data_IF_053255290305
#
_entry.id   IF_053255290305
#
_cell.length_a   1.000
_cell.length_b   1.000
_cell.length_c   1.000
_cell.angle_alpha   90.00
_cell.angle_beta   90.00
_cell.angle_gamma   90.00
#
_symmetry.space_group_name_H-M   'P 1'
#
loop_
_entity.id
_entity.type
_entity.pdbx_description
1 polymer ?
#
# COMPACT_ATOMS: atom_id res chain seq x y z
N UNK A 1 -8.40 25.44 30.90
CA UNK A 1 -8.85 26.54 30.59
C UNK A 1 -9.81 26.35 29.20
N UNK A 2 -10.90 26.51 29.16
CA UNK A 2 -12.10 26.24 28.36
C UNK A 2 -11.67 27.26 26.67
N UNK A 3 -11.08 26.98 26.15
CA UNK A 3 -10.92 27.81 24.79
C UNK A 3 -12.41 27.57 24.41
N UNK A 4 -12.93 29.13 24.26
CA UNK A 4 -14.20 29.36 23.54
C UNK A 4 -14.43 28.53 22.20
N UNK A 5 -14.60 27.71 21.62
CA UNK A 5 -15.13 26.96 20.17
C UNK A 5 -16.18 27.69 19.74
N UNK A 6 -15.35 28.93 18.95
CA UNK A 6 -15.78 29.69 18.35
C UNK A 6 -15.92 28.95 16.37
N UNK A 7 -16.68 29.12 16.18
CA UNK A 7 -16.94 28.92 14.48
C UNK A 7 -15.98 29.73 13.64
N UNK A 8 -15.23 29.45 12.86
CA UNK A 8 -14.80 30.61 12.34
C UNK A 8 -15.89 31.00 10.73
N UNK A 9 -16.67 32.26 10.36
CA UNK A 9 -16.67 32.34 9.15
C UNK A 9 -16.11 32.11 8.31
N UNK A 10 -16.75 31.25 7.35
CA UNK A 10 -15.39 31.14 5.96
C UNK A 10 -15.61 32.04 5.10
N UNK A 11 -15.18 32.43 4.39
CA UNK A 11 -15.49 32.82 2.97
C UNK A 11 -15.99 31.95 2.24
N UNK A 12 -17.10 32.61 1.59
CA UNK A 12 -18.05 31.98 0.74
C UNK A 12 -18.20 32.76 -0.23
N UNK A 13 -17.60 32.24 -1.45
CA UNK A 13 -17.75 32.96 -3.09
C UNK A 13 -19.31 32.21 -3.68
N UNK A 14 -20.10 33.23 -3.79
CA UNK A 14 -21.04 32.86 -4.40
C UNK A 14 -21.62 32.96 -5.93
N UNK A 15 -21.60 31.74 -6.67
CA UNK A 15 -21.37 32.19 -8.20
C UNK A 15 -22.86 31.64 -8.68
N UNK A 16 -24.06 32.78 -8.12
CA UNK A 16 -25.31 32.63 -9.30
C UNK A 16 -24.85 31.93 -11.03
N UNK A 17 -25.93 30.80 -11.31
CA UNK A 17 -25.51 30.54 -12.60
C UNK A 17 -27.13 30.51 -12.91
N UNK A 18 -27.45 30.70 -14.04
CA UNK A 18 -28.67 30.50 -15.27
C UNK A 18 -28.93 29.33 -15.53
N UNK A 19 -29.30 28.45 -15.29
CA UNK A 19 -29.70 27.39 -16.22
C UNK A 19 -31.44 27.68 -16.79
N UNK A 20 -31.54 27.90 -18.11
CA UNK A 20 -32.94 27.79 -18.55
C UNK A 20 -32.52 26.33 -19.58
N UNK A 21 -33.71 25.98 -19.26
CA UNK A 21 -34.33 24.67 -20.08
C UNK A 21 -35.73 24.67 -20.36
N UNK A 22 -35.14 25.05 -22.22
CA UNK A 22 -36.89 24.91 -23.12
C UNK A 22 -36.29 25.93 -24.32
N UNK A 23 -37.13 25.80 -25.19
CA UNK A 23 -37.41 26.49 -26.65
C UNK A 23 -37.75 28.01 -26.46
N UNK A 24 -36.97 28.90 -26.87
CA UNK A 24 -37.24 30.32 -26.86
C UNK A 24 -38.66 30.87 -27.28
N UNK A 25 -39.12 30.15 -27.83
CA UNK A 25 -40.88 30.43 -28.38
C UNK A 25 -42.08 29.62 -27.17
N UNK A 26 -41.74 28.69 -26.32
CA UNK A 26 -42.68 28.35 -25.59
C UNK A 26 -42.45 28.54 -24.29
N UNK A 27 -42.49 29.34 -23.26
CA UNK A 27 -42.57 28.99 -21.56
C UNK A 27 -41.16 28.24 -21.26
N UNK A 28 -40.04 28.54 -21.44
CA UNK A 28 -38.76 28.70 -20.90
C UNK A 28 -38.83 28.60 -19.49
N UNK A 29 -38.36 27.29 -18.53
CA UNK A 29 -37.99 27.64 -17.21
C UNK A 29 -36.72 27.01 -17.16
N UNK A 30 -36.61 28.49 -16.30
CA UNK A 30 -35.49 29.24 -15.84
C UNK A 30 -34.91 28.67 -14.41
N UNK A 31 -33.80 28.13 -14.07
CA UNK A 31 -33.58 27.69 -12.95
C UNK A 31 -32.33 28.40 -12.60
N UNK A 32 -32.36 29.39 -11.36
CA UNK A 32 -31.02 30.21 -10.82
C UNK A 32 -30.11 29.26 -10.02
N UNK A 33 -29.45 28.39 -10.75
CA UNK A 33 -28.39 27.18 -9.52
C UNK A 33 -27.39 28.42 -8.64
N UNK A 34 -27.07 28.30 -7.67
CA UNK A 34 -26.47 28.55 -6.58
C UNK A 34 -25.27 27.88 -6.19
N UNK A 35 -23.98 28.23 -6.69
CA UNK A 35 -22.44 27.42 -6.27
C UNK A 35 -22.12 28.04 -4.96
N UNK A 36 -21.80 27.48 -4.08
CA UNK A 36 -20.80 27.84 -3.04
C UNK A 36 -19.44 27.44 -2.63
N UNK A 37 -18.38 28.19 -3.10
CA UNK A 37 -16.93 27.73 -2.87
C UNK A 37 -16.56 28.04 -1.70
N UNK A 38 -16.26 27.45 -0.57
CA UNK A 38 -15.77 27.38 0.65
C UNK A 38 -14.03 26.60 0.66
N UNK A 39 -13.52 27.67 1.25
CA UNK A 39 -12.28 27.22 1.42
C UNK A 39 -11.85 26.91 3.14
N UNK A 40 -11.42 26.25 3.35
CA UNK A 40 -11.28 25.85 4.70
C UNK A 40 -9.73 25.91 5.22
N UNK A 41 -9.79 26.59 6.16
CA UNK A 41 -8.27 26.62 6.36
C UNK A 41 -7.67 25.32 6.85
N UNK A 42 -6.82 24.85 6.86
CA UNK A 42 -6.25 23.78 7.77
C UNK A 42 -5.98 23.94 8.86
N UNK A 43 -5.94 25.15 9.62
CA UNK A 43 -5.55 25.14 11.42
C UNK A 43 -6.80 25.00 11.47
N UNK A 44 -8.13 25.10 11.63
CA UNK A 44 -9.27 25.71 12.61
C UNK A 44 -10.00 23.90 11.34
N UNK A 45 -10.30 23.20 12.13
CA UNK A 45 -11.22 22.22 11.34
C UNK A 45 -12.57 22.32 11.30
N UNK A 46 -13.24 23.43 11.89
CA UNK A 46 -14.71 23.90 12.13
C UNK A 46 -14.89 24.92 10.94
N UNK A 47 -15.95 24.58 10.32
CA UNK A 47 -16.55 25.76 9.37
C UNK A 47 -18.23 25.76 9.64
N UNK A 48 -18.82 26.80 9.51
CA UNK A 48 -19.95 27.44 9.92
C UNK A 48 -20.56 27.98 8.58
N UNK A 49 -21.70 27.35 7.89
CA UNK A 49 -22.41 27.87 6.66
C UNK A 49 -24.09 28.23 7.03
N UNK A 50 -24.13 29.32 6.80
CA UNK A 50 -25.12 29.64 6.88
C UNK A 50 -26.55 29.66 4.98
N UNK A 51 -27.68 29.39 5.42
CA UNK A 51 -28.40 29.58 4.54
C UNK A 51 -28.92 30.71 4.98
N UNK A 52 -29.20 31.44 4.06
CA UNK A 52 -30.17 33.07 3.65
C UNK A 52 -31.34 32.68 2.88
N UNK A 53 -32.35 33.39 2.80
CA UNK A 53 -33.87 33.40 2.20
C UNK A 53 -33.94 34.37 2.47
N UNK A 54 -34.19 35.42 1.29
CA UNK A 54 -35.18 36.81 1.34
C UNK A 54 -34.18 37.44 2.51
N UNK A 55 -32.57 37.79 2.62
CA UNK A 55 -32.01 38.22 3.53
C UNK A 55 -32.26 37.63 5.09
N UNK A 56 -33.06 36.61 5.61
CA UNK A 56 -33.00 36.28 6.42
C UNK A 56 -32.38 34.86 6.96
N UNK A 57 -31.49 34.64 7.95
CA UNK A 57 -30.73 33.28 8.14
C UNK A 57 -31.49 32.18 8.42
N UNK A 58 -31.98 31.16 7.87
CA UNK A 58 -32.98 30.12 8.02
C UNK A 58 -32.39 29.14 8.99
N UNK A 59 -30.90 28.59 8.16
CA UNK A 59 -30.25 27.25 8.53
C UNK A 59 -28.68 27.34 8.94
N UNK A 60 -28.19 26.98 9.88
CA UNK A 60 -27.28 27.04 10.10
C UNK A 60 -26.14 25.37 10.11
N UNK A 61 -25.21 25.20 9.00
CA UNK A 61 -24.85 24.07 9.44
C UNK A 61 -23.18 24.47 9.49
N UNK A 62 -23.00 23.48 10.69
CA UNK A 62 -21.33 23.32 10.93
C UNK A 62 -20.65 21.87 10.67
N UNK A 63 -19.69 22.31 9.71
CA UNK A 63 -18.56 21.01 9.05
C UNK A 63 -17.57 20.78 9.91
N UNK A 64 -17.65 19.87 10.55
CA UNK A 64 -16.35 19.58 11.55
C UNK A 64 -15.32 18.32 10.59
N UNK A 65 -14.08 19.05 10.36
CA UNK A 65 -13.10 17.59 9.49
C UNK A 65 -13.12 16.72 10.41
N UNK A 66 -13.10 15.34 10.52
CA UNK A 66 -12.94 14.18 10.80
C UNK A 66 -11.13 13.95 10.90
N UNK A 67 -10.66 13.69 9.27
CA UNK A 67 -9.42 14.01 9.96
C UNK A 67 -9.00 13.83 8.37
N UNK A 68 -7.84 13.74 8.00
CA UNK A 68 -7.15 12.86 6.56
C UNK A 68 -7.10 11.62 6.59
N UNK A 69 -8.06 11.04 5.39
CA UNK A 69 -7.54 9.73 5.35
C UNK A 69 -6.30 9.31 4.08
N UNK A 70 -5.61 8.70 4.43
CA UNK A 70 -5.11 8.25 3.15
C UNK A 70 -4.89 6.55 3.26
N UNK A 71 -5.41 6.39 1.85
CA UNK A 71 -5.72 4.59 1.72
C UNK A 71 -4.91 4.56 0.88
N UNK A 72 -3.88 3.48 1.56
CA UNK A 72 -2.56 3.00 0.56
C UNK A 72 -3.28 1.84 0.07
N UNK A 73 -2.63 1.77 -1.11
CA UNK A 73 -3.02 0.05 -1.87
C UNK A 73 -1.87 -1.01 -2.14
N UNK A 74 -1.63 -1.56 -1.57
CA UNK A 74 -0.34 -2.65 -1.00
C UNK A 74 -0.09 -3.22 -2.38
N UNK A 75 1.36 -3.06 -2.89
CA UNK A 75 1.85 -3.89 -4.36
C UNK A 75 2.90 -4.95 -4.04
N UNK A 76 2.23 -6.31 -3.92
CA UNK A 76 3.28 -7.71 -3.86
C UNK A 76 4.43 -7.27 -4.35
N UNK A 77 5.47 -7.48 -3.88
CA UNK A 77 6.94 -7.50 -4.76
C UNK A 77 7.96 -8.93 -4.73
N UNK A 78 7.55 -9.12 -3.49
CA UNK A 78 8.09 -10.32 -3.53
C UNK A 78 7.56 -11.19 -2.54
N UNK A 79 7.97 -12.74 -2.76
CA UNK A 79 7.78 -13.32 -1.65
C UNK A 79 9.23 -14.46 -1.16
N UNK A 80 9.31 -14.54 0.32
CA UNK A 80 10.41 -14.92 0.77
C UNK A 80 10.19 -15.93 2.13
N UNK A 81 10.88 -16.14 1.98
CA UNK A 81 10.86 -17.49 3.53
C UNK A 81 12.23 -17.19 4.61
N UNK A 82 12.03 -17.29 5.41
CA UNK A 82 13.14 -17.88 6.95
C UNK A 82 13.57 -19.01 6.76
N UNK A 83 14.92 -19.06 6.46
CA UNK A 83 15.65 -20.49 6.22
C UNK A 83 17.09 -20.39 7.02
N UNK A 84 17.35 -21.65 7.19
CA UNK A 84 18.63 -22.25 7.64
C UNK A 84 19.92 -22.76 6.74
N UNK A 85 21.14 -22.11 6.79
CA UNK A 85 21.87 -22.74 5.68
C UNK A 85 22.43 -23.81 6.37
N UNK A 86 22.55 -24.93 5.33
CA UNK A 86 23.54 -25.76 5.84
C UNK A 86 24.16 -26.75 5.04
N UNK A 87 25.26 -27.30 4.98
CA UNK A 87 25.96 -28.06 4.40
C UNK A 87 26.03 -29.53 4.34
N UNK A 88 25.89 -30.09 3.39
CA UNK A 88 26.46 -31.58 3.28
C UNK A 88 27.59 -31.88 2.45
N UNK A 89 28.96 -32.83 3.05
CA UNK A 89 29.64 -33.10 2.04
C UNK A 89 29.96 -34.55 2.04
N UNK A 90 30.89 -35.02 1.10
CA UNK A 90 31.39 -36.27 1.37
C UNK A 90 32.87 -36.51 0.22
N UNK A 91 33.69 -36.68 0.66
CA UNK A 91 35.13 -37.13 -0.12
C UNK A 91 35.03 -38.52 -0.62
N UNK A 92 35.41 -38.61 -1.81
CA UNK A 92 35.81 -39.70 -2.74
C UNK A 92 37.09 -39.73 -2.98
N UNK A 93 37.95 -41.16 -3.05
CA UNK A 93 38.86 -41.29 -3.75
C UNK A 93 39.15 -41.39 -5.10
N UNK A 94 39.86 -41.39 -5.92
CA UNK A 94 40.17 -41.86 -6.94
C UNK A 94 39.33 -42.75 -7.36
N UNK A 95 38.40 -43.08 -8.85
CA UNK A 95 37.89 -44.40 -9.23
C UNK A 95 36.82 -44.83 -8.02
N UNK A 96 36.28 -44.27 -7.34
CA UNK A 96 35.65 -44.34 -6.34
C UNK A 96 33.72 -43.83 -6.36
N UNK A 97 32.59 -44.24 -5.88
CA UNK A 97 31.86 -43.72 -6.06
C UNK A 97 31.48 -42.34 -7.49
N UNK A 98 30.77 -41.35 -7.26
CA UNK A 98 30.50 -39.97 -8.28
C UNK A 98 31.86 -39.59 -8.75
N UNK A 99 33.05 -39.72 -8.10
CA UNK A 99 34.47 -39.97 -8.74
C UNK A 99 35.04 -40.58 -9.85
N UNK A 100 34.71 -40.29 -11.18
CA UNK A 100 34.92 -41.68 -12.16
C UNK A 100 35.10 -40.36 -13.57
N UNK A 101 36.03 -40.23 -14.15
CA UNK A 101 35.94 -39.38 -15.27
C UNK A 101 36.71 -38.06 -15.12
N UNK A 102 36.15 -37.10 -15.77
CA UNK A 102 36.48 -36.01 -15.64
C UNK A 102 36.96 -34.94 -14.04
N UNK A 103 36.91 -35.89 -13.04
CA UNK A 103 37.18 -35.50 -12.14
C UNK A 103 35.75 -34.77 -11.23
N UNK A 104 36.23 -33.05 -11.16
CA UNK A 104 35.35 -32.08 -10.60
C UNK A 104 34.63 -31.12 -11.90
N UNK A 105 35.01 -31.51 -13.00
CA UNK A 105 34.66 -30.53 -14.19
C UNK A 105 33.50 -31.18 -14.55
N UNK A 106 33.01 -32.60 -14.44
CA UNK A 106 31.79 -32.32 -14.71
C UNK A 106 30.79 -32.08 -13.74
N UNK A 107 30.94 -31.36 -12.58
CA UNK A 107 29.69 -30.96 -11.75
C UNK A 107 29.61 -29.10 -11.92
N UNK A 108 28.06 -29.17 -12.16
CA UNK A 108 28.18 -27.96 -11.83
C UNK A 108 27.12 -27.37 -10.54
N UNK A 109 26.43 -26.28 -10.19
CA UNK A 109 26.20 -25.82 -9.69
C UNK A 109 24.54 -26.06 -9.25
N UNK A 110 23.55 -26.75 -10.19
CA UNK A 110 23.00 -27.59 -9.98
C UNK A 110 23.07 -29.02 -9.88
N UNK A 111 23.79 -29.82 -10.07
CA UNK A 111 24.20 -31.00 -10.45
C UNK A 111 24.29 -31.98 -9.14
N UNK A 112 22.99 -32.64 -9.04
CA UNK A 112 22.32 -33.57 -7.73
C UNK A 112 23.67 -34.78 -8.01
N UNK A 113 24.50 -34.88 -6.87
CA UNK A 113 25.48 -35.68 -6.31
C UNK A 113 24.57 -36.24 -5.44
N UNK A 114 24.91 -38.05 -5.87
CA UNK A 114 24.23 -39.08 -4.79
C UNK A 114 24.74 -39.25 -3.34
N UNK A 115 25.80 -38.79 -3.46
CA UNK A 115 26.41 -38.85 -1.93
C UNK A 115 25.57 -37.87 -1.07
N UNK A 116 25.81 -36.40 -2.02
CA UNK A 116 24.62 -35.56 -1.21
C UNK A 116 23.37 -35.87 -1.17
N UNK A 117 22.91 -36.89 -0.96
CA UNK A 117 21.29 -36.81 -0.82
C UNK A 117 20.82 -36.25 -0.48
N UNK A 118 21.15 -36.08 1.11
CA UNK A 118 20.72 -35.42 1.88
C UNK A 118 20.02 -34.10 1.80
N UNK A 119 21.01 -32.78 1.33
CA UNK A 119 20.91 -31.80 0.82
C UNK A 119 20.47 -31.99 -0.99
N UNK A 120 20.23 -32.76 -1.33
CA UNK A 120 19.58 -33.02 -2.88
C UNK A 120 17.61 -32.44 -2.74
N UNK A 121 17.36 -32.81 -1.52
CA UNK A 121 16.06 -32.61 -0.99
C UNK A 121 15.36 -31.16 -1.22
N UNK A 122 16.84 -30.33 -0.83
CA UNK A 122 16.77 -28.69 -0.51
C UNK A 122 16.74 -27.81 -1.71
N UNK A 123 16.48 -26.71 -1.87
CA UNK A 123 17.27 -25.73 -2.86
C UNK A 123 18.19 -25.27 -2.03
N UNK A 124 19.61 -25.28 -3.10
CA UNK A 124 20.97 -24.88 -2.99
C UNK A 124 22.08 -25.19 -3.98
N UNK A 125 23.01 -25.29 -4.12
CA UNK A 125 24.05 -25.15 -4.92
C UNK A 125 25.29 -26.68 -4.70
N UNK A 126 25.63 -26.78 -5.45
CA UNK A 126 26.28 -28.14 -5.10
C UNK A 126 27.69 -27.42 -5.96
N UNK A 127 29.11 -27.42 -5.22
CA UNK A 127 30.14 -27.64 -5.38
C UNK A 127 31.16 -29.05 -5.47
N UNK A 128 32.23 -29.23 -6.31
CA UNK A 128 32.89 -29.88 -6.43
C UNK A 128 34.73 -29.11 -5.77
N UNK A 129 35.21 -29.91 -5.15
CA UNK A 129 37.50 -29.21 -5.35
C UNK A 129 37.36 -30.79 -5.35
N UNK A 130 39.34 -30.58 -6.00
CA UNK A 130 39.87 -31.69 -6.14
C UNK A 130 40.34 -31.87 -4.36
N UNK A 131 40.97 -32.70 -3.60
CA UNK A 131 41.04 -33.00 -2.54
C UNK A 131 42.20 -33.78 -2.22
N UNK A 132 43.38 -34.32 -1.45
CA UNK A 132 44.34 -34.90 -1.29
C UNK A 132 44.00 -36.74 -1.65
N UNK A 133 44.80 -37.42 -2.16
CA UNK A 133 44.74 -38.46 -2.59
C UNK A 133 45.73 -39.35 -1.70
N UNK A 134 46.03 -40.77 -1.98
CA UNK A 134 47.21 -41.40 -1.24
C UNK A 134 46.83 -42.15 0.12
N UNK A 135 47.29 -42.67 0.87
CA UNK A 135 47.15 -43.75 1.81
C UNK A 135 47.10 -42.46 3.14
N UNK A 136 47.91 -41.92 2.66
CA UNK A 136 47.77 -40.37 4.11
C UNK A 136 46.30 -39.82 4.03
N UNK A 137 45.67 -39.97 3.04
CA UNK A 137 44.41 -39.06 3.09
C UNK A 137 42.77 -40.18 3.30
N UNK A 138 43.67 -41.46 3.61
CA UNK A 138 41.95 -42.52 3.03
C UNK A 138 41.70 -43.13 2.20
N UNK A 139 43.08 -43.01 1.15
CA UNK A 139 43.04 -43.11 -0.08
C UNK A 139 43.58 -44.58 -0.74
N UNK A 140 43.26 -45.65 -1.38
CA UNK A 140 44.04 -46.77 -1.57
C UNK A 140 45.21 -46.24 -3.04
N UNK A 141 44.91 -44.88 -4.00
CA UNK A 141 45.85 -44.44 -4.84
C UNK A 141 45.96 -43.33 -4.89
N UNK A 142 47.42 -42.90 -4.65
CA UNK A 142 48.04 -41.81 -5.28
C UNK A 142 47.43 -40.33 -5.80
N UNK A 143 46.70 -40.60 -6.87
CA UNK A 143 45.85 -39.88 -7.32
C UNK A 143 45.12 -39.01 -6.83
N UNK A 144 44.27 -37.65 -6.76
CA UNK A 144 43.97 -36.91 -5.92
C UNK A 144 42.46 -37.34 -5.70
N UNK A 145 41.62 -36.97 -4.57
CA UNK A 145 40.23 -37.58 -4.55
C UNK A 145 39.51 -35.95 -4.88
N UNK A 146 37.86 -36.19 -4.79
CA UNK A 146 37.60 -35.38 -4.66
C UNK A 146 36.58 -34.91 -3.45
N UNK A 147 36.11 -33.94 -3.43
CA UNK A 147 35.00 -33.19 -2.02
C UNK A 147 33.93 -32.57 -2.36
N UNK A 148 32.88 -33.32 -2.82
CA UNK A 148 31.25 -33.06 -3.05
C UNK A 148 31.28 -32.20 -1.71
N UNK A 149 30.73 -30.58 -2.02
CA UNK A 149 29.53 -30.44 -1.21
C UNK A 149 28.42 -29.48 -1.44
N UNK A 150 27.49 -29.04 -0.57
CA UNK A 150 25.98 -28.81 -0.94
C UNK A 150 26.30 -28.22 -0.31
N UNK A 151 25.69 -26.48 -0.33
CA UNK A 151 25.02 -25.56 0.72
C UNK A 151 23.38 -25.34 0.25
N UNK A 152 22.81 -25.51 1.04
CA UNK A 152 21.66 -25.80 1.20
C UNK A 152 20.56 -25.18 1.84
N UNK A 153 19.44 -24.99 1.67
CA UNK A 153 18.57 -24.06 2.82
C UNK A 153 17.15 -24.77 3.20
N UNK A 154 17.09 -24.58 4.35
CA UNK A 154 16.27 -25.51 5.68
C UNK A 154 15.03 -24.57 5.96
N UNK A 155 14.23 -24.78 5.40
CA UNK A 155 12.78 -23.96 6.32
C UNK A 155 13.03 -23.89 7.91
N UNK A 156 13.36 -22.61 8.09
CA UNK A 156 13.52 -22.47 9.47
C UNK A 156 12.12 -22.67 10.96
N UNK A 157 10.78 -21.88 9.93
CA UNK A 157 9.66 -21.76 10.88
C UNK A 157 8.19 -21.98 9.94
N UNK A 158 9.13 -22.17 8.93
CA UNK A 158 7.95 -22.77 7.38
C UNK A 158 6.93 -21.92 7.07
N UNK A 159 7.04 -20.58 7.49
CA UNK A 159 5.93 -19.63 7.41
C UNK A 159 6.75 -19.08 5.85
N UNK A 160 5.64 -18.05 5.27
CA UNK A 160 5.90 -17.14 3.97
C UNK A 160 5.50 -16.05 4.31
N UNK A 161 6.72 -14.78 4.05
CA UNK A 161 6.60 -13.81 4.15
C UNK A 161 6.76 -12.66 2.74
N UNK A 162 5.77 -11.53 2.69
CA UNK A 162 5.83 -11.31 2.02
C UNK A 162 6.05 -9.79 1.98
N UNK A 163 6.69 -9.58 1.22
CA UNK A 163 7.88 -8.30 0.74
C UNK A 163 6.49 -7.28 0.09
N UNK A 164 6.02 -6.26 0.19
CA UNK A 164 5.43 -5.10 -0.19
C UNK A 164 5.63 -3.88 -0.36
N UNK A 165 5.11 -2.98 -1.25
CA UNK A 165 5.26 -1.90 -1.03
C UNK A 165 4.04 -1.42 -1.00
N UNK A 166 3.81 0.34 -0.49
CA UNK A 166 2.33 1.24 -0.45
C UNK A 166 2.76 1.46 -1.96
N UNK A 167 1.48 2.02 -2.53
CA UNK A 167 0.78 2.66 -4.05
C UNK A 167 0.54 4.13 -3.08
N UNK A 168 0.96 4.91 -2.69
CA UNK A 168 0.07 6.21 -2.46
C UNK A 168 -0.87 6.50 -3.14
N UNK A 169 -2.15 6.13 -3.11
CA UNK A 169 -3.51 6.92 -3.57
C UNK A 169 -3.95 8.64 -3.11
N UNK A 170 -5.01 9.38 -4.05
CA UNK A 170 -4.82 10.40 -3.17
C UNK A 170 -5.64 10.50 -1.84
N UNK A 171 -5.44 11.68 -1.67
CA UNK A 171 -5.99 11.53 0.33
C UNK A 171 -7.57 12.17 -0.23
N UNK A 172 -8.43 11.46 1.24
CA UNK A 172 -9.85 11.86 0.95
C UNK A 172 -9.80 12.86 2.34
N UNK A 173 -10.11 13.59 2.15
CA UNK A 173 -11.33 14.30 3.11
C UNK A 173 -11.97 13.88 3.69
N UNK A 174 -12.53 13.93 4.97
CA UNK A 174 -13.99 13.44 5.75
C UNK A 174 -14.30 14.62 6.61
N UNK A 175 -15.63 14.92 6.68
CA UNK A 175 -16.09 15.70 7.14
C UNK A 175 -17.51 15.31 7.50
N UNK A 176 -17.80 16.01 8.92
CA UNK A 176 -19.16 15.58 9.76
C UNK A 176 -20.07 16.90 9.08
N UNK A 177 -20.96 16.81 8.69
CA UNK A 177 -21.79 18.42 8.69
C UNK A 177 -22.96 17.90 9.62
N UNK A 178 -22.78 19.10 10.86
CA UNK A 178 -23.93 18.85 11.47
C UNK A 178 -25.07 20.17 11.48
N UNK A 179 -26.42 19.81 11.93
CA UNK A 179 -27.43 21.20 11.53
C UNK A 179 -27.29 22.11 12.91
N UNK A 180 -27.32 23.27 12.84
CA UNK A 180 -27.61 23.59 14.46
C UNK A 180 -29.00 24.40 14.54
N UNK A 181 -29.55 23.98 14.77
CA UNK A 181 -30.96 24.58 15.05
C UNK A 181 -30.96 25.65 16.20
N UNK A 182 -30.45 26.89 15.67
CA UNK A 182 -30.61 28.00 16.56
C UNK A 182 -32.20 28.44 16.16
N UNK A 183 -32.89 28.81 16.97
CA UNK A 183 -35.18 28.87 17.02
C UNK A 183 -34.50 30.37 16.04
N UNK A 184 -34.26 30.07 14.80
CA UNK A 184 -34.86 31.32 13.72
C UNK A 184 -36.17 31.44 13.52
N UNK A 185 -37.00 32.58 13.94
CA UNK A 185 -38.41 32.83 13.94
C UNK A 185 -38.28 32.93 12.43
N UNK A 186 -38.89 32.05 10.96
CA UNK A 186 -39.44 32.07 10.18
C UNK A 186 -40.65 31.66 10.00
N UNK A 187 -41.62 33.27 9.85
CA UNK A 187 -42.69 32.71 9.09
C UNK A 187 -42.90 32.63 8.10
N UNK A 188 -43.76 31.39 7.98
CA UNK A 188 -43.25 30.62 6.19
C UNK A 188 -43.13 29.53 6.24
N UNK A 189 -43.53 28.49 6.07
CA UNK A 189 -43.50 26.85 5.79
C UNK A 189 -43.13 26.72 4.24
N UNK A 190 -42.17 26.15 3.35
CA UNK A 190 -42.25 26.09 2.05
C UNK A 190 -40.54 25.71 1.73
N UNK A 191 -40.92 23.93 1.52
CA UNK A 191 -40.12 23.26 0.92
C UNK A 191 -39.05 23.39 -0.08
N UNK A 192 -37.21 24.01 0.48
CA UNK A 192 -36.31 24.05 -0.50
C UNK A 192 -35.48 22.97 -0.64
N UNK A 193 -35.45 22.05 -1.47
CA UNK A 193 -34.00 21.23 -1.60
C UNK A 193 -33.04 22.45 -1.75
N UNK A 194 -31.88 22.16 -1.12
CA UNK A 194 -30.25 22.50 -1.17
C UNK A 194 -29.66 21.60 -1.17
N UNK A 195 -28.79 21.15 -2.29
CA UNK A 195 -27.73 20.09 -2.49
C UNK A 195 -26.24 20.98 -2.17
N UNK A 196 -25.90 20.74 -1.12
CA UNK A 196 -24.35 21.41 -0.99
C UNK A 196 -23.59 20.25 -1.92
N UNK A 197 -22.98 20.76 -2.72
CA UNK A 197 -21.67 19.92 -3.17
C UNK A 197 -20.40 20.81 -2.54
N UNK A 198 -19.81 20.15 -2.18
CA UNK A 198 -18.29 20.44 -1.58
C UNK A 198 -17.31 19.79 -2.32
N UNK A 199 -16.59 20.37 -3.11
CA UNK A 199 -15.40 20.07 -3.73
C UNK A 199 -14.17 20.43 -3.01
N UNK A 200 -13.46 19.52 -2.91
CA UNK A 200 -11.90 20.01 -2.14
C UNK A 200 -10.59 19.29 -2.90
N UNK A 201 -10.04 20.47 -3.54
CA UNK A 201 -9.21 20.08 -3.99
C UNK A 201 -7.85 20.38 -3.14
N UNK A 202 -6.96 19.67 -2.62
CA UNK A 202 -5.47 20.14 -1.89
C UNK A 202 -4.35 20.11 -2.80
N UNK A 203 -3.89 21.24 -3.05
CA UNK A 203 -2.74 21.55 -3.75
C UNK A 203 -1.66 21.51 -2.74
N UNK A 204 -1.13 20.37 -2.54
CA UNK A 204 0.41 20.39 -1.97
C UNK A 204 1.40 20.99 -1.70
N UNK A 205 1.98 21.90 -0.96
CA UNK A 205 3.36 21.96 -1.14
C UNK A 205 4.50 21.57 -0.98
#
# INVERSE_FOLDING_TARGET
MTGARACQDVEISTYPTEICSGNPMTEGKCLIDVTNIIKLNTFNQEACICTVKNGAKIRKYQLIREGLHLECENETTMFTRNTLQKVADSKRCSLKGSFIGNKCEQYNRASLNPELGIGNRYQGITRCVESCGGLGCGCGLPSSGCLFYRIFHVDFDGEVYEGFRLMANQPELKYIAKTITSRFRAQGKEKSRNCVSLIGTQECC
#
